data_IF_213978129324
#
_entry.id   IF_213978129324
#
_cell.length_a   1.000
_cell.length_b   1.000
_cell.length_c   1.000
_cell.angle_alpha   90.00
_cell.angle_beta   90.00
_cell.angle_gamma   90.00
#
_symmetry.space_group_name_H-M   'P 1'
#
loop_
_entity.id
_entity.type
_entity.pdbx_description
1 polymer ?
#
# COMPACT_ATOMS: atom_id res chain seq x y z
N UNK A 1 -33.35 1.52 11.94
CA UNK A 1 -32.23 0.64 12.19
C UNK A 1 -31.90 0.17 10.41
N UNK A 2 -32.68 -0.27 9.68
CA UNK A 2 -32.26 -0.60 8.52
C UNK A 2 -31.60 0.51 7.65
N UNK A 3 -32.32 1.71 7.60
CA UNK A 3 -31.96 3.18 6.78
C UNK A 3 -30.70 3.48 7.35
N UNK A 4 -30.17 3.33 8.27
CA UNK A 4 -28.85 3.40 8.94
C UNK A 4 -27.72 2.71 8.27
N UNK A 5 -27.92 1.54 8.56
CA UNK A 5 -27.17 0.37 7.91
C UNK A 5 -26.54 0.23 6.12
N UNK A 6 -27.93 0.28 5.42
CA UNK A 6 -27.73 0.74 3.85
C UNK A 6 -26.98 2.42 3.97
N UNK A 7 -27.48 3.34 4.59
CA UNK A 7 -26.48 4.61 4.55
C UNK A 7 -24.81 4.09 4.92
N UNK A 8 -24.61 3.00 5.69
CA UNK A 8 -23.11 3.22 5.95
C UNK A 8 -22.74 2.39 4.81
N UNK A 9 -23.46 1.35 4.42
CA UNK A 9 -22.59 0.42 3.47
C UNK A 9 -22.34 1.46 1.98
N UNK A 10 -24.03 2.40 1.44
CA UNK A 10 -23.36 3.10 0.92
C UNK A 10 -22.42 3.98 0.52
N UNK A 11 -22.28 4.67 1.67
CA UNK A 11 -20.87 5.57 2.22
C UNK A 11 -19.82 4.79 1.73
N UNK A 12 -19.70 3.51 2.39
CA UNK A 12 -18.70 2.45 1.98
C UNK A 12 -18.07 2.42 0.57
N UNK A 13 -19.08 1.82 -0.25
CA UNK A 13 -18.90 1.45 -1.56
C UNK A 13 -18.76 2.67 -2.39
N UNK A 14 -19.37 3.99 -2.05
CA UNK A 14 -18.58 5.28 -2.42
C UNK A 14 -17.64 5.39 -2.32
N UNK A 15 -17.38 5.86 -1.31
CA UNK A 15 -15.95 6.16 -1.14
C UNK A 15 -14.69 5.36 -1.46
N UNK A 16 -14.75 4.26 -0.80
CA UNK A 16 -13.67 3.29 -1.65
C UNK A 16 -13.61 2.92 -2.75
N UNK A 17 -14.33 2.75 -3.79
CA UNK A 17 -14.62 2.87 -5.28
C UNK A 17 -14.22 3.69 -5.98
N UNK A 18 -14.48 5.22 -5.67
CA UNK A 18 -13.94 6.41 -6.08
C UNK A 18 -12.60 6.56 -5.98
N UNK A 19 -11.85 6.77 -4.43
CA UNK A 19 -10.60 6.48 -3.67
C UNK A 19 -9.82 5.60 -4.61
N UNK A 20 -9.78 4.46 -4.77
CA UNK A 20 -9.19 3.29 -5.68
C UNK A 20 -9.40 3.83 -7.09
N UNK A 21 -10.08 3.60 -7.30
CA UNK A 21 -10.42 4.39 -9.09
C UNK A 21 -9.62 5.25 -9.15
N UNK A 22 -9.37 6.42 -8.16
CA UNK A 22 -8.17 7.83 -8.44
C UNK A 22 -6.79 7.39 -8.59
N UNK A 23 -6.59 6.65 -7.11
CA UNK A 23 -5.89 5.71 -7.04
C UNK A 23 -4.56 5.23 -8.19
N UNK A 24 -5.55 3.95 -8.14
CA UNK A 24 -5.16 3.39 -9.34
C UNK A 24 -4.88 4.03 -10.93
N UNK A 25 -5.41 5.01 -11.24
CA UNK A 25 -5.69 5.94 -12.47
C UNK A 25 -4.52 6.77 -12.57
N UNK A 26 -3.17 6.72 -11.04
CA UNK A 26 -2.26 7.45 -10.97
C UNK A 26 -2.96 9.23 -10.42
N UNK A 27 -4.37 9.49 -10.10
CA UNK A 27 -4.80 10.67 -10.27
C UNK A 27 -4.74 11.47 -8.80
N UNK A 28 -3.80 11.24 -7.91
CA UNK A 28 -3.51 11.15 -6.50
C UNK A 28 -4.03 12.64 -5.86
N UNK A 29 -3.38 13.57 -6.98
CA UNK A 29 -4.12 15.21 -6.69
C UNK A 29 -5.87 15.23 -6.06
N UNK A 30 -6.39 14.22 -7.13
CA UNK A 30 -7.31 14.31 -6.80
C UNK A 30 -8.50 13.71 -5.97
N UNK A 31 -7.41 12.52 -5.88
CA UNK A 31 -7.48 11.36 -4.58
C UNK A 31 -7.66 12.71 -3.38
N UNK A 32 -6.79 13.04 -3.13
CA UNK A 32 -6.34 13.62 -2.12
C UNK A 32 -7.37 14.68 -1.62
N UNK A 33 -8.13 15.18 -2.84
CA UNK A 33 -9.30 15.99 -2.54
C UNK A 33 -10.31 15.58 -2.53
N UNK A 34 -10.61 14.26 -3.33
CA UNK A 34 -11.77 13.05 -2.40
C UNK A 34 -11.89 12.81 -0.85
N UNK A 35 -10.63 12.75 -0.80
CA UNK A 35 -10.29 11.94 0.87
C UNK A 35 -11.24 13.11 1.87
N UNK A 36 -10.91 14.64 1.46
CA UNK A 36 -11.60 15.88 2.23
C UNK A 36 -13.08 15.55 2.73
N UNK A 37 -13.61 15.18 1.43
CA UNK A 37 -15.32 14.92 1.42
C UNK A 37 -15.76 13.44 2.33
N UNK A 38 -14.26 12.25 2.15
CA UNK A 38 -14.61 10.89 2.47
C UNK A 38 -14.60 11.64 3.81
N UNK A 39 -13.81 11.73 4.54
CA UNK A 39 -13.63 12.06 5.81
C UNK A 39 -14.70 13.39 6.39
N UNK A 40 -15.07 13.94 5.93
CA UNK A 40 -16.45 14.72 6.29
C UNK A 40 -17.79 13.41 7.07
N UNK A 41 -17.66 12.85 5.88
CA UNK A 41 -19.24 11.84 5.86
C UNK A 41 -18.31 10.40 7.01
N UNK A 42 -17.71 10.27 7.36
CA UNK A 42 -16.83 9.24 7.96
C UNK A 42 -17.31 9.81 9.04
N UNK A 43 -17.12 10.32 9.60
CA UNK A 43 -17.41 10.80 11.03
C UNK A 43 -18.87 10.79 11.26
N UNK A 44 -19.97 10.01 10.64
CA UNK A 44 -20.92 10.10 10.79
C UNK A 44 -21.30 8.31 10.45
N UNK A 45 -20.19 7.61 10.16
CA UNK A 45 -20.60 6.31 9.62
C UNK A 45 -19.60 5.40 10.00
N UNK A 46 -18.50 5.44 10.65
CA UNK A 46 -17.57 4.91 10.91
C UNK A 46 -17.81 4.31 11.99
N UNK A 47 -18.50 4.30 12.77
CA UNK A 47 -18.97 3.16 13.69
C UNK A 47 -19.32 2.27 13.30
N UNK A 48 -20.43 2.50 12.44
CA UNK A 48 -21.23 1.02 11.65
C UNK A 48 -20.17 0.20 10.12
N UNK A 49 -18.63 0.57 10.58
CA UNK A 49 -18.05 -0.03 9.32
C UNK A 49 -17.61 -1.12 10.43
N UNK A 50 -17.59 -2.38 9.86
CA UNK A 50 -16.85 -3.63 10.14
C UNK A 50 -15.54 -3.34 9.90
N UNK A 51 -14.91 -3.91 10.52
CA UNK A 51 -12.85 -3.69 10.78
C UNK A 51 -12.81 -3.84 9.35
N UNK A 52 -13.26 -5.01 8.27
CA UNK A 52 -12.45 -5.08 7.13
C UNK A 52 -12.68 -3.87 6.20
N UNK A 53 -14.04 -3.15 6.39
CA UNK A 53 -14.48 -2.55 5.54
C UNK A 53 -13.64 -0.78 5.91
N UNK A 54 -13.06 -0.59 7.24
CA UNK A 54 -12.32 0.36 7.83
C UNK A 54 -11.01 0.04 7.05
N UNK A 55 -10.21 -1.08 7.28
CA UNK A 55 -9.30 -1.05 6.79
C UNK A 55 -8.82 -1.29 5.62
N UNK A 56 -9.75 -1.26 4.88
CA UNK A 56 -9.81 -1.68 3.45
C UNK A 56 -10.18 0.45 2.59
N UNK A 57 -10.70 0.89 3.22
CA UNK A 57 -11.08 2.33 3.28
C UNK A 57 -9.98 3.14 3.56
N UNK A 58 -9.29 2.80 4.82
CA UNK A 58 -8.30 3.49 5.27
C UNK A 58 -7.30 3.08 4.42
N UNK A 59 -6.71 2.02 4.42
CA UNK A 59 -6.04 1.51 3.11
C UNK A 59 -5.98 2.73 2.03
N UNK A 60 -6.89 2.93 1.57
CA UNK A 60 -7.17 3.74 0.61
C UNK A 60 -6.89 4.81 0.46
N UNK A 61 -7.14 5.77 1.47
CA UNK A 61 -7.09 6.58 2.34
C UNK A 61 -5.41 7.12 2.22
N UNK A 62 -4.82 6.03 2.73
CA UNK A 62 -3.16 6.00 3.31
C UNK A 62 -2.82 6.02 1.92
N UNK A 63 -3.37 5.05 0.99
CA UNK A 63 -2.31 5.45 -0.44
C UNK A 63 -2.83 6.44 -1.48
N UNK A 64 -3.85 7.19 -1.20
CA UNK A 64 -3.98 8.58 -1.73
C UNK A 64 -2.78 9.50 -0.88
N UNK A 65 -2.57 9.73 -0.14
CA UNK A 65 -1.41 10.33 0.62
C UNK A 65 -0.18 9.81 0.04
N UNK A 66 0.42 8.51 0.11
CA UNK A 66 1.40 8.12 -0.42
C UNK A 66 1.84 8.34 -1.46
N UNK A 67 0.43 8.58 -2.71
CA UNK A 67 1.13 8.43 -3.98
C UNK A 67 0.89 10.02 -4.52
N UNK A 68 0.54 10.49 -3.39
CA UNK A 68 0.74 12.67 -3.45
C UNK A 68 1.91 12.51 -3.01
N UNK A 69 2.69 11.87 -2.43
CA UNK A 69 4.34 12.33 -1.79
C UNK A 69 3.64 12.69 -0.34
N UNK A 70 2.42 12.93 0.13
CA UNK A 70 2.24 13.24 1.32
C UNK A 70 2.36 11.60 2.92
N UNK A 71 3.97 11.78 2.79
CA UNK A 71 4.14 10.52 3.64
C UNK A 71 3.46 10.30 4.97
N UNK A 72 3.88 11.88 5.73
CA UNK A 72 2.95 11.85 6.89
C UNK A 72 1.61 11.52 7.35
N UNK A 73 0.81 11.72 6.32
CA UNK A 73 -0.59 11.57 6.84
C UNK A 73 -0.58 10.15 5.86
N UNK A 74 -0.07 9.49 5.42
CA UNK A 74 0.07 8.37 4.96
C UNK A 74 0.27 7.28 6.12
N UNK A 75 1.70 7.90 7.35
CA UNK A 75 1.63 6.98 8.00
C UNK A 75 0.54 6.69 9.40
N UNK A 76 0.14 8.30 8.97
CA UNK A 76 -0.89 8.78 10.30
C UNK A 76 -2.26 7.54 9.81
N UNK A 77 -2.40 7.43 8.61
CA UNK A 77 -3.82 6.73 8.69
C UNK A 77 -3.82 5.01 8.42
N UNK A 78 -2.37 4.83 7.95
CA UNK A 78 -1.86 3.17 8.45
C UNK A 78 -1.11 3.01 9.83
N UNK A 79 -1.13 4.46 10.69
CA UNK A 79 -1.24 3.51 12.26
C UNK A 79 -2.64 4.06 13.29
N UNK A 80 -3.73 4.31 12.33
CA UNK A 80 -4.92 3.95 12.70
C UNK A 80 -5.27 2.91 12.46
N UNK A 81 -4.80 2.13 11.92
CA UNK A 81 -4.69 0.46 11.05
C UNK A 81 -4.68 0.06 12.69
N UNK A 82 -3.39 -0.18 12.45
CA UNK A 82 -2.72 -1.17 13.17
C UNK A 82 -3.04 -0.97 15.00
N UNK A 83 -3.29 0.53 14.97
CA UNK A 83 -4.16 0.77 16.35
C UNK A 83 -5.78 0.08 16.64
N UNK A 84 -6.20 0.19 15.91
CA UNK A 84 -7.90 0.44 16.18
C UNK A 84 -8.39 -1.27 15.66
N UNK A 85 -7.66 -1.71 14.20
CA UNK A 85 -8.10 -2.95 13.84
C UNK A 85 -6.92 -4.01 13.81
N UNK A 86 -8.20 -5.27 14.55
CA UNK A 86 -6.99 -6.23 15.01
C UNK A 86 -7.14 -6.93 13.44
N UNK A 87 -5.72 -7.24 13.38
CA UNK A 87 -5.19 -8.26 12.04
C UNK A 87 -5.58 -10.20 11.73
N UNK A 88 -6.61 -9.88 12.60
CA UNK A 88 -7.29 -10.91 12.65
C UNK A 88 -8.23 -11.54 11.07
N UNK A 89 -8.07 -10.39 10.24
CA UNK A 89 -8.74 -10.01 9.01
C UNK A 89 -7.46 -10.79 7.70
N UNK A 90 -7.78 -11.59 7.14
CA UNK A 90 -7.26 -11.98 6.09
C UNK A 90 -5.64 -12.00 5.96
N UNK A 91 -5.09 -12.83 6.45
CA UNK A 91 -3.61 -12.78 6.36
C UNK A 91 -2.73 -12.33 5.26
N UNK A 92 -3.46 -11.76 4.15
CA UNK A 92 -2.78 -11.38 2.78
C UNK A 92 -2.93 -9.95 3.34
N UNK A 93 -3.65 -8.98 3.90
CA UNK A 93 -4.16 -8.07 3.81
C UNK A 93 -3.12 -7.58 5.58
N UNK A 94 -3.02 -8.21 5.94
CA UNK A 94 -1.89 -7.89 7.09
C UNK A 94 -0.75 -7.97 6.83
N UNK A 95 -0.13 -8.59 5.64
CA UNK A 95 1.28 -8.38 5.34
C UNK A 95 1.46 -7.43 4.33
N UNK A 96 0.53 -7.09 3.64
CA UNK A 96 0.60 -5.89 2.92
C UNK A 96 0.10 -4.65 3.87
N UNK A 97 -0.64 -4.44 4.78
CA UNK A 97 -0.47 -2.95 5.51
C UNK A 97 0.85 -3.10 6.39
N UNK A 98 1.55 -3.98 6.55
CA UNK A 98 3.10 -3.94 7.24
C UNK A 98 4.06 -3.84 6.61
N UNK A 99 4.05 -4.35 5.42
CA UNK A 99 4.63 -3.59 4.22
C UNK A 99 4.59 -2.37 3.46
N UNK A 100 3.57 -1.92 3.38
CA UNK A 100 3.21 -0.30 3.11
C UNK A 100 3.52 0.47 4.08
N UNK A 101 3.29 -0.32 5.48
CA UNK A 101 3.95 0.68 6.39
C UNK A 101 5.37 0.86 6.44
N UNK A 102 6.20 -0.14 6.50
CA UNK A 102 7.55 0.09 6.21
C UNK A 102 8.34 1.25 4.73
N UNK A 103 7.01 1.00 3.84
CA UNK A 103 7.64 1.57 2.71
C UNK A 103 7.07 2.91 3.06
N UNK A 104 6.21 3.27 3.42
CA UNK A 104 5.63 4.50 4.02
C UNK A 104 7.22 5.33 4.67
N UNK A 105 7.31 4.73 5.43
CA UNK A 105 8.74 4.89 6.58
C UNK A 105 9.99 5.06 5.30
N UNK A 106 10.00 4.30 4.70
CA UNK A 106 11.43 4.71 3.35
C UNK A 106 10.96 5.89 3.41
N UNK A 107 10.50 6.30 2.41
CA UNK A 107 10.06 7.34 1.80
C UNK A 107 9.78 8.59 2.64
N UNK A 108 9.37 8.20 3.66
CA UNK A 108 9.32 9.70 4.59
C UNK A 108 11.03 9.87 4.83
N UNK A 109 12.31 8.87 4.24
CA UNK A 109 13.34 9.57 5.16
C UNK A 109 13.84 9.07 6.32
N UNK A 110 12.58 8.26 7.41
CA UNK A 110 13.22 7.68 8.58
C UNK A 110 13.49 6.69 8.67
N UNK A 111 15.05 7.05 8.54
CA UNK A 111 15.94 5.19 8.32
C UNK A 111 16.97 5.01 9.72
N UNK A 112 15.85 5.52 10.53
CA UNK A 112 16.34 5.24 12.37
C UNK A 112 15.27 4.50 12.57
N UNK A 113 13.77 4.30 12.37
CA UNK A 113 13.26 3.17 12.01
C UNK A 113 13.09 2.03 11.62
N UNK A 114 13.90 2.17 10.39
CA UNK A 114 13.37 0.85 9.36
C UNK A 114 13.65 -0.14 9.90
N UNK A 115 15.00 -0.35 10.76
CA UNK A 115 15.68 -1.41 11.29
C UNK A 115 14.35 -2.40 12.22
N UNK A 116 13.73 -1.74 13.00
CA UNK A 116 12.98 -2.17 14.12
C UNK A 116 11.77 -2.30 13.33
N UNK A 117 11.15 -1.69 12.03
CA UNK A 117 10.03 -2.57 11.04
C UNK A 117 10.06 -3.65 10.24
N UNK A 118 11.58 -3.62 10.47
CA UNK A 118 11.97 -5.33 9.23
C UNK A 118 12.13 -6.01 10.17
N UNK A 119 12.66 -6.09 10.98
CA UNK A 119 12.66 -7.18 12.32
C UNK A 119 11.39 -7.58 12.58
N UNK A 120 10.23 -6.41 12.89
CA UNK A 120 9.17 -6.55 13.41
C UNK A 120 8.25 -7.49 12.40
N UNK A 121 8.57 -6.99 10.90
CA UNK A 121 7.76 -8.13 10.02
C UNK A 121 8.59 -9.00 9.73
N UNK A 122 9.65 -9.35 9.70
CA UNK A 122 10.50 -10.60 9.60
C UNK A 122 9.69 -11.65 10.82
N UNK A 123 9.57 -11.35 12.14
CA UNK A 123 9.45 -12.37 12.97
C UNK A 123 7.76 -12.70 12.74
N UNK A 124 6.83 -11.58 12.21
CA UNK A 124 5.81 -11.64 12.11
C UNK A 124 5.61 -12.75 10.98
N UNK A 125 6.94 -12.51 9.02
CA UNK A 125 6.33 -14.04 8.70
C UNK A 125 6.85 -14.86 8.78
N UNK A 126 7.77 -15.30 9.98
CA UNK A 126 8.47 -16.48 10.89
C UNK A 126 7.14 -17.33 11.22
N UNK A 127 6.30 -16.24 11.95
CA UNK A 127 4.60 -17.46 12.33
C UNK A 127 3.69 -17.49 11.74
N UNK A 128 3.59 -17.33 10.52
CA UNK A 128 3.05 -17.13 9.70
C UNK A 128 2.76 -18.84 8.78
N UNK A 129 1.46 -19.50 9.09
CA UNK A 129 1.54 -20.73 8.69
C UNK A 129 1.67 -20.83 7.01
N UNK A 130 1.49 -19.75 6.33
CA UNK A 130 2.12 -20.02 4.62
C UNK A 130 2.81 -18.61 4.59
N UNK A 131 4.10 -18.98 4.08
CA UNK A 131 4.88 -17.77 3.51
C UNK A 131 4.74 -17.83 2.21
N UNK A 132 4.66 -16.62 1.57
CA UNK A 132 4.51 -16.57 -0.12
C UNK A 132 5.68 -16.15 -0.15
N UNK A 133 5.95 -16.53 -1.89
CA UNK A 133 7.51 -16.04 -2.57
C UNK A 133 7.43 -14.52 -2.67
N UNK A 134 6.87 -14.37 -2.97
CA UNK A 134 6.71 -12.18 -2.86
C UNK A 134 7.45 -12.14 -1.28
N UNK A 135 6.97 -12.33 -0.08
CA UNK A 135 7.35 -12.25 1.28
C UNK A 135 8.92 -12.56 1.24
N UNK A 136 8.91 -13.90 0.86
CA UNK A 136 10.20 -14.25 1.18
C UNK A 136 11.20 -13.34 0.44
N UNK A 137 11.21 -12.92 -1.39
CA UNK A 137 12.00 -12.25 -1.34
C UNK A 137 11.88 -10.56 -1.01
N UNK A 138 10.68 -10.26 -0.51
CA UNK A 138 10.78 -8.85 0.13
C UNK A 138 11.66 -8.93 0.95
N UNK A 139 11.32 -9.89 2.21
CA UNK A 139 12.39 -9.75 3.47
C UNK A 139 13.50 -9.92 3.05
N UNK A 140 14.48 -10.85 2.39
CA UNK A 140 15.61 -10.88 1.65
C UNK A 140 15.78 -9.45 1.59
N UNK A 141 15.04 -9.01 0.56
CA UNK A 141 15.93 -7.76 0.19
C UNK A 141 16.25 -6.48 1.02
N UNK A 142 14.17 -6.47 1.91
CA UNK A 142 15.24 -5.37 3.22
C UNK A 142 16.29 -5.93 4.16
N UNK A 143 16.31 -7.10 4.27
CA UNK A 143 17.25 -7.41 5.33
C UNK A 143 18.24 -7.34 5.05
N UNK A 144 18.95 -7.81 3.94
CA UNK A 144 20.32 -8.43 3.26
C UNK A 144 21.06 -7.25 2.41
N UNK A 145 20.06 -7.16 1.16
CA UNK A 145 19.99 -6.22 -0.13
C UNK A 145 20.25 -4.80 0.28
N UNK A 146 19.47 -4.04 0.86
CA UNK A 146 18.92 -3.06 1.13
C UNK A 146 20.12 -2.20 2.36
N UNK A 147 20.35 -2.93 3.21
CA UNK A 147 21.36 -2.31 4.35
C UNK A 147 22.73 -2.24 3.67
N UNK A 148 23.19 -3.05 2.31
CA UNK A 148 24.72 -3.21 1.65
C UNK A 148 24.21 -2.26 0.64
N UNK A 149 23.55 -0.95 0.46
CA UNK A 149 23.80 -0.42 -0.60
C UNK A 149 24.20 1.35 -0.14
N UNK A 150 25.30 1.17 -0.15
CA UNK A 150 26.76 1.99 0.55
C UNK A 150 26.25 3.22 -0.54
N UNK A 151 26.27 3.17 -2.09
CA UNK A 151 25.79 3.74 -2.75
C UNK A 151 25.12 4.32 -3.54
N UNK A 152 24.22 5.35 -4.29
CA UNK A 152 23.28 5.20 -5.42
C UNK A 152 23.27 4.58 -6.26
N UNK A 153 24.61 4.30 -6.77
CA UNK A 153 24.62 3.11 -8.18
C UNK A 153 24.05 1.39 -7.48
N UNK A 154 24.68 1.07 -6.37
CA UNK A 154 24.37 -0.21 -5.33
C UNK A 154 23.10 -0.12 -5.35
N UNK A 155 22.32 1.05 -4.94
CA UNK A 155 20.95 1.21 -4.26
C UNK A 155 20.09 0.96 -5.79
N UNK A 156 20.87 1.52 -6.86
CA UNK A 156 19.84 1.40 -8.23
C UNK A 156 19.64 -0.08 -8.59
N UNK A 157 20.90 -0.57 -8.65
CA UNK A 157 20.94 -1.46 -8.78
C UNK A 157 19.94 -3.26 -7.88
N UNK A 158 19.82 -2.94 -6.74
CA UNK A 158 19.57 -3.50 -5.84
C UNK A 158 18.15 -3.54 -6.27
N UNK A 159 17.45 -2.28 -6.43
CA UNK A 159 16.02 -2.08 -7.11
C UNK A 159 15.66 -3.06 -8.14
N UNK A 160 16.66 -2.81 -9.51
CA UNK A 160 16.75 -3.48 -10.79
C UNK A 160 16.66 -4.52 -10.63
N UNK A 161 17.16 -5.56 -9.00
CA UNK A 161 17.30 -6.98 -9.00
C UNK A 161 15.89 -7.29 -8.39
N UNK A 162 15.29 -6.25 -7.18
CA UNK A 162 14.30 -7.04 -6.70
C UNK A 162 13.15 -6.89 -7.33
N UNK A 163 13.04 -5.83 -8.57
CA UNK A 163 11.75 -5.69 -9.26
C UNK A 163 11.56 -6.73 -10.94
N UNK A 164 13.35 -7.45 -11.17
CA UNK A 164 13.07 -8.32 -11.52
C UNK A 164 12.87 -9.93 -11.47
N UNK A 165 13.25 -9.92 -9.47
CA UNK A 165 12.85 -10.77 -8.90
C UNK A 165 10.90 -11.06 -8.90
N UNK A 166 10.33 -9.75 -8.71
CA UNK A 166 8.94 -9.66 -8.38
C UNK A 166 8.18 -9.49 -9.16
N UNK A 167 8.91 -8.96 -10.37
CA UNK A 167 7.31 -8.64 -11.74
C UNK A 167 7.10 -10.08 -12.23
N UNK A 168 7.88 -11.02 -12.37
CA UNK A 168 7.45 -12.74 -12.80
C UNK A 168 6.03 -13.41 -11.77
N UNK A 169 5.68 -12.43 -10.62
CA UNK A 169 4.80 -12.65 -9.67
C UNK A 169 3.63 -12.38 -9.86
N UNK A 170 3.79 -11.12 -10.35
CA UNK A 170 2.45 -10.72 -10.58
C UNK A 170 1.35 -11.15 -11.86
N UNK A 171 1.93 -12.09 -12.17
CA UNK A 171 1.13 -13.26 -13.24
C UNK A 171 0.96 -14.83 -12.49
N UNK A 172 1.75 -14.50 -11.33
CA UNK A 172 0.87 -15.82 -10.67
C UNK A 172 -0.38 -16.09 -10.07
N UNK A 173 -1.25 -16.46 -10.25
CA UNK A 173 -2.65 -16.93 -9.85
C UNK A 173 -2.77 -17.00 -7.97
N UNK A 174 -1.26 -17.44 -7.29
CA UNK A 174 -1.00 -17.42 -5.69
C UNK A 174 -0.64 -16.54 -5.29
N UNK A 175 0.09 -15.34 -6.14
CA UNK A 175 0.76 -14.33 -5.58
C UNK A 175 0.22 -13.13 -6.05
N UNK A 176 -0.77 -12.87 -6.88
CA UNK A 176 -1.49 -11.50 -7.81
C UNK A 176 -2.11 -10.44 -6.34
N UNK A 177 -2.66 -11.45 -4.98
CA UNK A 177 -3.02 -10.86 -4.40
C UNK A 177 -2.80 -9.53 -3.91
N UNK A 178 -0.89 -9.72 -3.69
CA UNK A 178 -0.23 -8.52 -3.18
C UNK A 178 -0.32 -7.13 -3.79
N UNK A 179 -0.48 -7.73 -5.04
CA UNK A 179 -0.19 -6.55 -6.48
C UNK A 179 -1.67 -5.67 -6.46
N UNK A 180 -2.94 -6.60 -6.21
CA UNK A 180 -3.78 -5.86 -5.69
C UNK A 180 -3.93 -4.43 -5.05
N UNK A 181 -2.95 -4.68 -3.95
CA UNK A 181 -3.35 -3.55 -3.30
C UNK A 181 -1.91 -2.41 -3.17
N UNK A 182 -1.14 -2.82 -4.04
CA UNK A 182 0.54 -1.86 -4.28
C UNK A 182 1.17 -2.08 -5.05
N UNK A 183 1.15 -1.49 -6.05
CA UNK A 183 1.85 -0.98 -7.21
C UNK A 183 3.28 -1.12 -7.25
N UNK A 184 3.78 -2.35 -6.48
CA UNK A 184 5.20 -2.36 -6.08
C UNK A 184 6.10 -2.05 -7.78
N UNK A 185 5.92 -2.46 -8.67
CA UNK A 185 6.43 -2.37 -9.96
C UNK A 185 6.15 -1.37 -10.50
N UNK A 186 5.86 -0.31 -10.51
CA UNK A 186 5.15 1.37 -10.41
C UNK A 186 6.69 1.97 -9.51
N UNK A 187 6.33 1.56 -8.34
CA UNK A 187 7.19 2.24 -6.75
C UNK A 187 8.46 1.80 -7.50
N UNK A 188 9.06 0.55 -8.00
CA UNK A 188 10.47 0.52 -8.28
C UNK A 188 10.99 1.23 -9.36
N UNK A 189 9.92 0.97 -10.17
CA UNK A 189 10.33 1.72 -11.63
C UNK A 189 10.29 3.49 -11.00
N UNK A 190 9.86 4.13 -10.28
CA UNK A 190 9.95 5.57 -9.94
C UNK A 190 10.88 5.62 -9.01
N UNK A 191 11.33 4.64 -8.67
CA UNK A 191 13.08 4.65 -7.66
C UNK A 191 13.95 4.55 -8.90
N UNK A 192 13.77 3.84 -9.91
CA UNK A 192 14.92 3.16 -11.27
C UNK A 192 15.08 4.21 -11.64
N UNK A 193 14.07 5.12 -12.06
CA UNK A 193 13.87 6.16 -13.23
C UNK A 193 14.18 7.29 -12.25
N UNK A 194 14.12 7.46 -10.93
CA UNK A 194 14.09 8.85 -10.44
C UNK A 194 12.76 9.91 -10.74
N UNK A 195 12.11 9.32 -11.19
CA UNK A 195 10.70 10.20 -11.22
C UNK A 195 9.96 9.74 -10.07
N UNK A 196 8.80 10.44 -9.72
CA UNK A 196 7.66 10.86 -9.15
C UNK A 196 6.49 9.35 -9.33
N UNK A 197 6.36 8.55 -8.08
CA UNK A 197 5.47 7.02 -8.60
C UNK A 197 4.11 7.57 -8.44
N UNK A 198 3.55 8.87 -8.55
CA UNK A 198 2.30 9.73 -9.34
C UNK A 198 2.19 9.24 -10.73
N UNK A 199 3.31 9.52 -11.34
CA UNK A 199 3.49 9.92 -12.65
C UNK A 199 4.14 8.65 -13.59
N UNK A 200 4.60 7.36 -12.96
CA UNK A 200 4.82 6.07 -13.37
C UNK A 200 3.65 5.33 -13.14
N UNK A 201 2.77 5.35 -12.64
CA UNK A 201 1.26 4.81 -12.45
C UNK A 201 0.37 5.15 -13.33
N UNK A 202 0.48 6.61 -13.94
CA UNK A 202 -0.69 7.76 -14.48
C UNK A 202 -0.12 7.06 -15.84
N UNK A 203 1.50 6.97 -16.12
CA UNK A 203 1.79 6.56 -17.41
C UNK A 203 1.12 5.35 -17.86
N UNK A 204 1.47 3.69 -16.57
CA UNK A 204 0.76 2.67 -17.00
C UNK A 204 -0.93 2.74 -17.48
N UNK A 205 -1.72 3.63 -16.09
CA UNK A 205 -2.99 3.36 -16.33
C UNK A 205 -3.44 3.84 -17.53
N UNK A 206 -2.79 5.11 -18.41
CA UNK A 206 -2.81 5.35 -20.56
C UNK A 206 -2.96 4.17 -21.16
N UNK A 207 -1.38 3.16 -20.57
CA UNK A 207 -1.07 2.18 -21.59
C UNK A 207 -2.34 0.68 -21.49
N UNK A 208 -2.96 1.09 -20.41
CA UNK A 208 -3.57 -0.39 -20.57
C UNK A 208 -4.83 0.27 -21.36
N UNK A 209 -5.46 -1.17 -22.60
CA UNK A 209 -6.13 -0.43 -23.27
C UNK A 209 -7.40 -0.33 -22.35
N UNK A 210 -8.31 0.44 -22.86
CA UNK A 210 -9.47 0.92 -22.53
C UNK A 210 -11.07 -0.23 -22.66
N UNK A 211 -10.50 -1.04 -21.70
CA UNK A 211 -11.43 -2.59 -21.39
C UNK A 211 -12.07 -1.76 -20.14
N UNK A 212 -13.10 -1.09 -20.72
CA UNK A 212 -14.53 -1.49 -20.12
C UNK A 212 -15.81 -2.01 -20.67
#
# INVERSE_FOLDING_TARGET
>A
MKSKEVRTRLFFILHYNRLDYLNTMGRFDQSQQAVKSTLSELLLYEKGLDDFDKSTLFGNIAMSFFGAGNFQQCIFWLNRIRNEIPFKIRPDLESFLRLFYILAHYEAGHADILPSLILSFYRFLHKKEQLYKFESIIIDFLRNELPETGTPKALLQAFQKLKNKIAPLSKSPYEKNVFTYFDYISWLESKIENRPFAEVVRQKAKSLPDFI
#
